data_IF_764395382723
#
_entry.id   IF_764395382723
#
_cell.length_a   1.000
_cell.length_b   1.000
_cell.length_c   1.000
_cell.angle_alpha   90.00
_cell.angle_beta   90.00
_cell.angle_gamma   90.00
#
_symmetry.space_group_name_H-M   'P 1'
#
loop_
_entity.id
_entity.type
_entity.pdbx_description
1 polymer ?
#
# COMPACT_ATOMS: atom_id res chain seq x y z
N UNK A 1 32.47 2.31 -12.42
CA UNK A 1 31.86 2.68 -11.99
C UNK A 1 30.45 2.38 -11.13
N UNK A 2 30.75 2.16 -9.85
CA UNK A 2 30.22 1.77 -8.87
C UNK A 2 28.74 2.61 -8.88
N UNK A 3 27.44 2.96 -8.85
CA UNK A 3 26.62 4.04 -8.46
C UNK A 3 25.98 2.96 -7.46
N UNK A 4 26.07 3.97 -6.46
CA UNK A 4 25.76 3.75 -5.19
C UNK A 4 23.91 4.44 -5.24
N UNK A 5 23.23 3.78 -5.72
CA UNK A 5 21.76 4.39 -6.27
C UNK A 5 20.64 4.08 -5.49
N UNK A 6 21.13 3.92 -3.97
CA UNK A 6 20.08 3.51 -3.25
C UNK A 6 18.93 4.35 -2.54
N UNK A 7 18.94 5.45 -2.39
CA UNK A 7 17.92 6.58 -1.67
C UNK A 7 17.85 8.11 -2.59
N UNK A 8 18.05 7.78 -3.99
CA UNK A 8 17.48 9.23 -4.34
C UNK A 8 16.49 9.57 -5.59
N UNK A 9 16.43 7.84 -5.94
CA UNK A 9 15.52 7.52 -7.35
C UNK A 9 14.11 7.12 -6.82
N UNK A 10 13.96 6.99 -5.79
CA UNK A 10 12.61 6.97 -4.92
C UNK A 10 11.74 7.89 -4.93
N UNK A 11 12.00 9.39 -4.92
CA UNK A 11 11.76 10.63 -4.91
C UNK A 11 11.22 11.19 -6.23
N UNK A 12 12.47 11.28 -7.35
CA UNK A 12 12.20 11.92 -8.38
C UNK A 12 11.56 11.56 -9.76
N UNK A 13 10.57 9.67 -9.62
CA UNK A 13 9.75 9.49 -9.90
C UNK A 13 8.36 8.72 -9.32
N UNK A 14 7.67 10.09 -9.05
CA UNK A 14 6.24 9.68 -8.58
C UNK A 14 5.61 8.42 -9.21
N UNK A 15 4.61 7.53 -8.15
CA UNK A 15 3.81 6.97 -8.73
C UNK A 15 2.33 7.41 -8.91
N UNK A 16 1.99 7.71 -9.60
CA UNK A 16 0.58 7.94 -10.08
C UNK A 16 -0.63 6.92 -9.34
N UNK A 17 -1.89 7.09 -8.72
CA UNK A 17 -3.00 6.34 -7.92
C UNK A 17 -3.66 6.45 -8.79
N UNK A 18 -4.22 5.27 -9.92
CA UNK A 18 -5.24 5.47 -10.48
C UNK A 18 -6.57 5.77 -9.81
N UNK A 19 -6.68 5.25 -7.87
CA UNK A 19 -8.00 5.16 -7.58
C UNK A 19 -8.00 6.50 -6.83
N UNK A 20 -7.19 7.57 -6.35
CA UNK A 20 -7.57 8.77 -5.88
C UNK A 20 -6.35 9.99 -6.92
N UNK A 21 -6.58 9.70 -8.05
CA UNK A 21 -5.61 10.60 -9.21
C UNK A 21 -4.76 11.51 -8.04
N UNK A 22 -3.74 11.21 -7.68
CA UNK A 22 -2.81 11.50 -6.87
C UNK A 22 -1.28 10.92 -7.41
N UNK A 23 -0.45 11.75 -7.34
CA UNK A 23 1.13 11.19 -7.22
C UNK A 23 1.42 10.91 -6.01
N UNK A 24 2.14 9.88 -5.52
CA UNK A 24 3.26 9.88 -4.25
C UNK A 24 4.31 8.54 -4.46
N UNK A 25 5.58 9.26 -3.58
CA UNK A 25 6.96 8.58 -3.88
C UNK A 25 6.32 6.88 -4.22
N UNK A 26 7.17 6.13 -4.86
CA UNK A 26 7.30 4.79 -5.11
C UNK A 26 8.35 4.08 -4.23
N UNK A 27 7.36 4.06 -2.90
CA UNK A 27 8.54 3.91 -1.70
C UNK A 27 7.35 2.47 -1.19
N UNK A 28 7.70 1.55 -0.50
CA UNK A 28 6.49 0.48 0.41
C UNK A 28 6.21 1.65 1.22
N UNK A 29 6.16 2.48 2.10
CA UNK A 29 5.48 3.74 2.69
C UNK A 29 4.00 3.59 2.09
N UNK A 30 3.67 3.83 0.71
CA UNK A 30 2.71 4.57 0.25
C UNK A 30 1.87 3.51 -0.88
N UNK A 31 2.73 2.62 -1.25
CA UNK A 31 2.64 1.56 -1.92
C UNK A 31 3.04 0.08 -1.43
N UNK A 32 2.17 -1.20 -1.63
CA UNK A 32 2.60 -1.84 -1.17
C UNK A 32 3.20 -2.89 -2.17
N UNK A 33 3.79 -3.48 -2.03
CA UNK A 33 5.22 -4.62 -2.84
C UNK A 33 4.20 -5.74 -3.21
N UNK A 34 4.03 -6.09 -4.90
CA UNK A 34 3.14 -6.88 -5.10
C UNK A 34 3.88 -8.57 -6.22
N UNK A 35 3.95 -9.13 -5.21
CA UNK A 35 5.10 -10.48 -5.75
C UNK A 35 4.62 -11.04 -6.64
N UNK A 36 3.27 -11.56 -7.19
CA UNK A 36 3.05 -11.58 -8.22
C UNK A 36 2.59 -10.82 -9.76
N UNK A 37 3.29 -9.60 -9.45
CA UNK A 37 3.30 -9.04 -10.66
C UNK A 37 4.38 -9.14 -11.26
N UNK A 38 4.76 -9.73 -12.10
CA UNK A 38 6.03 -10.29 -13.09
C UNK A 38 6.82 -8.99 -13.08
N UNK A 39 8.17 -9.40 -12.54
CA UNK A 39 9.16 -8.14 -11.80
C UNK A 39 9.12 -7.60 -10.63
N UNK A 40 8.34 -8.23 -9.86
CA UNK A 40 8.39 -7.73 -8.20
C UNK A 40 8.09 -6.23 -8.19
N UNK A 41 7.00 -5.71 -8.59
CA UNK A 41 6.70 -4.11 -8.47
C UNK A 41 5.55 -3.97 -7.41
N UNK A 42 6.08 -2.51 -7.58
CA UNK A 42 4.38 -2.05 -6.57
C UNK A 42 3.01 -1.88 -7.10
N UNK A 43 2.31 -2.17 -6.26
CA UNK A 43 0.85 -1.87 -6.89
C UNK A 43 0.13 -0.56 -7.49
N UNK A 44 -0.74 -0.64 -8.10
CA UNK A 44 -0.75 0.40 -8.63
C UNK A 44 -2.07 1.41 -8.00
N UNK A 45 -2.52 1.28 -7.06
CA UNK A 45 -3.36 1.54 -5.82
C UNK A 45 -2.58 1.75 -4.33
N UNK A 46 -2.57 3.10 -3.83
CA UNK A 46 -1.81 3.48 -2.79
C UNK A 46 -2.25 2.87 -1.83
N UNK A 47 -1.56 2.30 -0.32
CA UNK A 47 -2.31 1.38 0.57
C UNK A 47 -3.75 2.69 1.16
N UNK A 48 -3.88 3.42 0.96
CA UNK A 48 -5.14 3.90 1.46
C UNK A 48 -6.46 3.70 0.71
N UNK A 49 -6.36 3.74 -0.26
CA UNK A 49 -7.13 3.14 -1.69
C UNK A 49 -7.61 1.88 -1.62
N UNK A 50 -6.47 1.29 -1.52
CA UNK A 50 -6.29 -0.49 -0.89
C UNK A 50 -6.97 -0.76 0.04
N UNK A 51 -7.14 -0.17 1.08
CA UNK A 51 -7.78 -0.30 2.54
C UNK A 51 -9.11 -0.14 2.10
N UNK A 52 -9.08 1.01 1.21
CA UNK A 52 -10.66 1.04 1.13
C UNK A 52 -11.57 0.05 0.33
N UNK A 53 -10.94 -0.05 -0.85
CA UNK A 53 -11.38 -1.44 -1.69
C UNK A 53 -11.91 -2.90 -1.14
N UNK A 54 -10.70 -3.10 0.03
CA UNK A 54 -10.73 -3.99 0.80
C UNK A 54 -11.93 -4.23 1.80
N UNK A 55 -12.15 -3.12 2.50
CA UNK A 55 -13.12 -2.93 3.30
C UNK A 55 -14.22 -3.09 2.46
N UNK A 56 -14.74 -2.40 1.16
CA UNK A 56 -15.75 -1.89 0.60
C UNK A 56 -16.21 -3.81 -0.16
N UNK A 57 -14.83 -4.66 -0.33
CA UNK A 57 -15.07 -6.35 -0.68
C UNK A 57 -15.45 -6.83 0.42
N UNK A 58 -14.91 -6.69 1.64
CA UNK A 58 -15.95 -7.50 2.53
C UNK A 58 -16.99 -6.73 2.88
N UNK A 59 -17.25 -5.86 2.96
CA UNK A 59 -19.19 -5.43 2.66
C UNK A 59 -19.90 -5.72 1.85
N UNK A 60 -19.62 -6.22 0.75
CA UNK A 60 -20.13 -6.51 -0.39
C UNK A 60 -21.05 -7.81 -0.43
N UNK A 61 -19.51 -9.14 0.19
CA UNK A 61 -19.90 -10.01 0.69
C UNK A 61 -20.00 -10.67 1.88
N UNK A 62 -20.49 -9.30 2.59
CA UNK A 62 -21.26 -9.97 3.66
C UNK A 62 -20.39 -9.96 5.05
N UNK A 63 -19.64 -9.55 5.15
CA UNK A 63 -18.69 -10.18 6.26
C UNK A 63 -18.54 -8.54 7.54
N UNK A 64 -18.65 -8.79 8.73
CA UNK A 64 -18.69 -8.12 9.71
C UNK A 64 -17.70 -7.68 9.59
N UNK A 65 -17.40 -6.39 9.86
CA UNK A 65 -16.31 -5.80 9.92
C UNK A 65 -16.07 -5.44 11.37
N UNK A 66 -15.64 -6.39 11.87
CA UNK A 66 -15.36 -5.50 13.56
C UNK A 66 -14.22 -4.47 13.59
N UNK A 67 -14.33 -3.46 14.19
CA UNK A 67 -12.91 -2.27 14.97
C UNK A 67 -12.01 -3.18 15.06
N UNK A 68 -11.00 -2.90 15.17
CA UNK A 68 -9.17 -3.53 15.32
C UNK A 68 -9.30 -2.60 16.91
N UNK A 69 -10.33 -3.64 17.94
CA UNK A 69 -9.71 -3.28 19.12
C UNK A 69 -8.28 -3.80 19.51
N UNK A 70 -7.28 -3.01 20.04
CA UNK A 70 -6.02 -2.89 20.05
C UNK A 70 -5.58 -4.00 21.28
N UNK A 71 -5.86 -5.10 21.34
CA UNK A 71 -5.12 -6.08 22.22
C UNK A 71 -4.18 -5.96 23.02
N UNK A 72 -3.41 -5.06 22.91
CA UNK A 72 -1.83 -5.04 23.48
C UNK A 72 -2.17 -4.70 25.07
N UNK A 73 -3.84 -4.69 25.70
CA UNK A 73 -3.93 -4.03 27.26
C UNK A 73 -3.79 -5.22 28.04
N UNK A 74 -3.70 -6.43 27.90
CA UNK A 74 -3.64 -7.71 28.64
C UNK A 74 -2.41 -8.43 29.04
N UNK A 75 -1.08 -7.91 29.08
CA UNK A 75 -0.49 -9.33 29.85
C UNK A 75 -0.51 -7.68 31.54
N UNK A 76 -1.06 -8.30 32.67
CA UNK A 76 -1.31 -8.53 34.09
C UNK A 76 -0.05 -9.13 34.74
#
# INVERSE_FOLDING_TARGET
MVYNTTMKDTITKPKHCWMCDRFYPRTTDYFNKNRTLYGGGFENTCKECKKKLNMAHRIKNGYVVQPRINKKARKK
#
